data_IF_965618507229
#
_entry.id   IF_965618507229
#
_cell.length_a   1.000
_cell.length_b   1.000
_cell.length_c   1.000
_cell.angle_alpha   90.00
_cell.angle_beta   90.00
_cell.angle_gamma   90.00
#
_symmetry.space_group_name_H-M   'P 1'
#
loop_
_entity.id
_entity.type
_entity.pdbx_description
1 polymer ?
#
# COMPACT_ATOMS: atom_id res chain seq x y z
N UNK A 1 7.70 -6.22 38.63
CA UNK A 1 6.80 -4.61 38.02
C UNK A 1 7.74 -4.50 36.59
N UNK A 2 9.08 -4.10 36.66
CA UNK A 2 9.39 -2.94 35.99
C UNK A 2 9.61 -4.03 34.61
N UNK A 3 9.82 -4.86 34.76
CA UNK A 3 9.74 -5.88 33.41
C UNK A 3 8.35 -5.98 32.65
N UNK A 4 7.71 -5.89 33.56
CA UNK A 4 5.83 -6.07 32.98
C UNK A 4 5.66 -4.54 32.31
N UNK A 5 6.46 -3.68 32.83
CA UNK A 5 5.89 -2.08 31.91
C UNK A 5 6.69 -2.34 31.16
N UNK A 6 8.05 -2.22 31.18
CA UNK A 6 9.05 -2.87 29.71
C UNK A 6 8.39 -3.71 28.78
N UNK A 7 7.66 -4.60 29.21
CA UNK A 7 7.24 -5.56 28.31
C UNK A 7 5.96 -5.49 28.00
N UNK A 8 4.66 -4.28 27.67
CA UNK A 8 3.57 -3.52 27.64
C UNK A 8 4.23 -2.55 26.92
N UNK A 9 5.51 -1.49 26.83
CA UNK A 9 5.93 -0.50 26.28
C UNK A 9 6.42 -1.46 25.16
N UNK A 10 7.25 -2.22 25.22
CA UNK A 10 7.37 -2.99 23.87
C UNK A 10 6.49 -3.59 23.07
N UNK A 11 5.27 -3.86 23.63
CA UNK A 11 3.99 -4.97 23.05
C UNK A 11 3.31 -3.11 22.25
N UNK A 12 2.80 -2.64 22.66
CA UNK A 12 2.42 -0.92 22.41
C UNK A 12 3.21 -1.20 21.30
N UNK A 13 4.50 -0.82 21.18
CA UNK A 13 5.69 -0.40 20.26
C UNK A 13 5.73 -1.10 19.09
N UNK A 14 5.58 -2.73 19.14
CA UNK A 14 5.87 -3.53 17.73
C UNK A 14 4.80 -4.10 17.62
N UNK A 15 3.54 -4.07 17.95
CA UNK A 15 2.26 -4.96 17.71
C UNK A 15 1.39 -3.74 17.35
N UNK A 16 1.36 -2.63 17.82
CA UNK A 16 0.52 -1.71 17.74
C UNK A 16 1.24 -0.13 16.66
N UNK A 17 1.85 0.38 17.59
CA UNK A 17 2.71 1.55 16.59
C UNK A 17 2.77 1.88 15.45
N UNK A 18 4.52 0.81 15.15
CA UNK A 18 5.15 0.50 14.02
C UNK A 18 4.10 -0.09 12.87
N UNK A 19 3.13 -1.00 12.94
CA UNK A 19 2.27 -1.41 12.02
C UNK A 19 1.06 -0.65 11.64
N UNK A 20 0.30 -0.04 13.13
CA UNK A 20 -0.37 1.23 12.72
C UNK A 20 0.50 2.32 11.36
N UNK A 21 1.62 2.74 12.01
CA UNK A 21 2.48 3.65 10.71
C UNK A 21 2.10 3.21 9.50
N UNK A 22 2.81 2.07 9.53
CA UNK A 22 2.66 1.75 8.37
C UNK A 22 1.60 1.92 7.83
N UNK A 23 0.68 1.13 8.32
CA UNK A 23 -0.75 1.04 7.44
C UNK A 23 -1.61 2.66 6.93
N UNK A 24 -0.80 3.60 8.26
CA UNK A 24 -1.45 5.02 7.65
C UNK A 24 -0.44 5.67 6.63
N UNK A 25 0.65 5.06 6.91
CA UNK A 25 1.46 5.85 5.40
C UNK A 25 1.22 5.24 3.98
N UNK A 26 1.08 3.31 3.91
CA UNK A 26 0.10 3.36 2.87
C UNK A 26 -1.32 4.22 2.26
N UNK A 27 -2.22 4.40 3.55
CA UNK A 27 -3.36 4.98 2.93
C UNK A 27 -3.13 6.34 2.53
N UNK A 28 -1.86 6.71 3.22
CA UNK A 28 -1.72 8.41 2.59
C UNK A 28 -1.33 8.15 1.38
N UNK A 29 -0.07 7.23 1.21
CA UNK A 29 0.48 7.20 -0.49
C UNK A 29 -0.32 7.08 -1.50
N UNK A 30 -1.70 6.09 -0.83
CA UNK A 30 -2.29 6.13 -1.69
C UNK A 30 -3.51 7.20 -2.33
N UNK A 31 -3.75 7.84 -1.11
CA UNK A 31 -4.77 9.04 -1.29
C UNK A 31 -4.42 10.00 -1.93
N UNK A 32 -2.64 10.39 -2.30
CA UNK A 32 -1.81 11.26 -2.93
C UNK A 32 -1.83 10.47 -4.38
N UNK A 33 -1.83 9.45 -4.33
CA UNK A 33 -1.38 8.56 -5.89
C UNK A 33 -2.76 8.73 -6.39
N UNK A 34 -4.00 8.53 -5.94
CA UNK A 34 -5.29 8.63 -6.31
C UNK A 34 -5.62 10.02 -6.82
N UNK A 35 -5.21 11.44 -5.65
CA UNK A 35 -5.66 12.43 -5.69
C UNK A 35 -5.16 13.18 -7.39
N UNK A 36 -3.56 12.97 -7.30
CA UNK A 36 -2.84 12.82 -8.97
C UNK A 36 -3.36 12.10 -9.92
N UNK A 37 -3.74 10.95 -9.96
CA UNK A 37 -4.37 10.38 -11.33
C UNK A 37 -5.74 11.37 -11.23
N UNK A 38 -6.74 11.64 -10.12
CA UNK A 38 -8.19 12.44 -10.64
C UNK A 38 -7.46 13.76 -11.07
N UNK A 39 -6.71 14.25 -10.42
CA UNK A 39 -6.14 15.90 -11.04
C UNK A 39 -5.72 15.34 -13.11
N UNK A 40 -5.14 14.25 -13.15
CA UNK A 40 -4.57 14.24 -14.26
C UNK A 40 -5.52 13.88 -15.03
N UNK A 41 -6.41 13.17 -15.04
CA UNK A 41 -7.56 12.47 -15.84
C UNK A 41 -8.58 14.01 -16.05
N UNK A 42 -8.42 15.16 -16.15
CA UNK A 42 -9.19 16.25 -16.16
C UNK A 42 -8.54 17.41 -17.07
N UNK A 43 -6.95 16.83 -17.26
CA UNK A 43 -6.44 17.56 -18.19
C UNK A 43 -6.00 17.25 -19.46
N UNK A 44 -6.24 18.16 -20.75
CA UNK A 44 -6.30 17.95 -21.94
C UNK A 44 -5.21 16.97 -22.49
N UNK A 45 -5.64 15.91 -23.27
CA UNK A 45 -4.58 15.27 -23.90
C UNK A 45 -3.18 16.43 -25.28
N UNK A 46 -1.96 16.01 -24.88
CA UNK A 46 -1.47 16.99 -25.83
C UNK A 46 -1.40 16.98 -27.05
N UNK A 47 -1.76 17.48 -28.09
CA UNK A 47 -1.94 17.76 -29.63
C UNK A 47 -1.16 18.84 -30.01
N UNK A 48 -1.14 18.29 -31.22
CA UNK A 48 -0.33 19.70 -32.31
C UNK A 48 -1.51 20.71 -32.13
N UNK A 49 -2.40 20.67 -32.06
CA UNK A 49 -3.33 22.02 -32.49
C UNK A 49 -2.77 22.81 -31.04
N UNK A 50 -2.92 21.71 -29.95
CA UNK A 50 -3.04 22.79 -28.84
C UNK A 50 -1.72 23.09 -27.59
N UNK A 51 -0.82 22.92 -28.51
CA UNK A 51 0.76 23.18 -27.64
C UNK A 51 1.15 24.85 -27.12
N UNK A 52 0.91 24.63 -25.77
CA UNK A 52 0.69 25.96 -25.14
C UNK A 52 1.85 25.88 -24.11
N UNK A 53 3.02 26.85 -24.08
CA UNK A 53 3.98 26.46 -23.20
C UNK A 53 3.70 26.66 -21.72
N UNK A 54 4.51 26.04 -21.18
CA UNK A 54 3.68 26.42 -19.31
C UNK A 54 2.77 25.61 -19.07
N UNK A 55 1.48 25.32 -19.92
CA UNK A 55 0.62 24.81 -19.48
C UNK A 55 0.18 23.20 -19.05
N UNK A 56 0.05 22.47 -18.58
CA UNK A 56 -0.39 21.29 -18.21
C UNK A 56 -1.02 20.13 -19.18
N UNK A 57 -0.49 19.15 -19.70
CA UNK A 57 -1.15 18.07 -20.34
C UNK A 57 -0.86 16.65 -20.04
N UNK A 58 -1.65 15.75 -20.52
CA UNK A 58 -1.60 14.48 -20.34
C UNK A 58 -1.06 14.05 -22.05
N UNK A 59 -0.12 13.12 -21.76
CA UNK A 59 0.47 12.48 -23.05
C UNK A 59 0.16 10.87 -23.15
N UNK A 60 -0.23 10.01 -24.11
CA UNK A 60 0.31 8.97 -24.42
C UNK A 60 0.75 8.32 -25.51
N UNK A 61 2.10 7.92 -25.23
CA UNK A 61 2.50 7.44 -27.04
C UNK A 61 3.77 6.04 -26.23
N UNK A 62 4.37 5.37 -27.56
CA UNK A 62 4.66 4.38 -27.24
C UNK A 62 6.46 4.76 -27.42
N UNK A 63 7.07 4.24 -26.54
CA UNK A 63 8.70 4.34 -26.40
C UNK A 63 9.32 4.43 -27.85
N UNK A 64 9.95 5.36 -28.38
CA UNK A 64 10.41 5.34 -29.44
C UNK A 64 11.82 4.88 -29.68
N UNK A 65 12.73 5.76 -28.59
CA UNK A 65 13.89 5.53 -28.64
C UNK A 65 14.61 6.48 -27.59
N UNK A 66 15.93 6.17 -27.01
CA UNK A 66 16.41 7.13 -26.05
C UNK A 66 17.38 8.11 -26.79
N UNK A 67 17.07 9.69 -26.36
CA UNK A 67 18.16 10.05 -26.54
C UNK A 67 19.32 10.22 -26.08
N UNK A 68 19.58 9.90 -24.27
CA UNK A 68 20.07 9.58 -23.77
C UNK A 68 19.85 9.53 -22.37
N UNK A 69 20.84 8.46 -21.63
CA UNK A 69 20.42 7.88 -20.34
C UNK A 69 19.23 7.65 -19.43
N UNK A 70 18.87 9.38 -19.40
CA UNK A 70 17.74 9.98 -18.61
C UNK A 70 16.41 10.64 -20.03
N UNK A 71 17.02 10.65 -20.87
CA UNK A 71 15.94 11.18 -22.02
C UNK A 71 15.33 9.93 -22.98
N UNK A 72 13.84 9.92 -22.82
CA UNK A 72 13.27 9.34 -23.89
C UNK A 72 12.03 10.34 -24.89
N UNK A 73 12.26 9.31 -26.06
CA UNK A 73 11.41 10.08 -27.07
C UNK A 73 10.29 9.00 -26.93
N UNK A 74 8.82 9.72 -26.76
CA UNK A 74 7.74 9.28 -27.28
C UNK A 74 6.97 9.69 -27.85
N UNK A 75 6.55 8.25 -28.76
CA UNK A 75 5.86 8.52 -30.09
C UNK A 75 4.17 8.41 -29.61
N UNK A 76 3.55 10.04 -30.28
CA UNK A 76 2.31 9.51 -30.01
C UNK A 76 1.26 9.21 -31.92
N UNK A 77 0.16 9.66 -31.56
CA UNK A 77 -0.65 9.14 -32.40
C UNK A 77 -0.05 10.59 -34.00
N UNK A 78 -0.16 11.69 -33.13
CA UNK A 78 0.13 12.96 -34.11
C UNK A 78 1.37 13.83 -33.68
N UNK A 79 2.21 13.74 -32.78
CA UNK A 79 3.62 14.26 -32.19
C UNK A 79 4.43 13.47 -31.47
N UNK A 80 5.38 13.34 -31.65
CA UNK A 80 6.57 13.21 -30.93
C UNK A 80 6.97 14.33 -29.51
N UNK A 81 6.83 13.41 -28.46
CA UNK A 81 7.98 14.34 -27.35
C UNK A 81 9.18 13.76 -26.92
N UNK A 82 9.85 14.77 -26.15
CA UNK A 82 10.99 14.18 -25.05
C UNK A 82 10.25 14.04 -23.71
N UNK A 83 10.93 13.32 -22.54
CA UNK A 83 10.23 13.02 -21.66
C UNK A 83 11.87 13.09 -20.72
N UNK A 84 12.07 13.97 -19.85
CA UNK A 84 13.76 14.14 -19.04
C UNK A 84 12.98 12.97 -17.83
N UNK A 85 13.90 11.92 -17.48
CA UNK A 85 13.27 10.62 -16.70
C UNK A 85 14.11 10.95 -15.08
N UNK A 86 14.91 11.86 -15.00
CA UNK A 86 16.02 12.39 -14.48
C UNK A 86 15.28 12.42 -13.09
N UNK A 87 15.69 11.73 -12.09
CA UNK A 87 15.30 11.66 -10.37
C UNK A 87 13.62 11.33 -10.48
N UNK A 88 13.17 11.02 -11.58
CA UNK A 88 11.64 11.00 -11.27
C UNK A 88 11.12 9.61 -11.21
N UNK A 89 9.95 9.31 -10.33
CA UNK A 89 9.31 8.28 -9.71
C UNK A 89 8.53 7.62 -10.79
N UNK A 90 8.90 6.57 -11.45
CA UNK A 90 8.06 6.03 -12.54
C UNK A 90 6.82 4.85 -11.70
N UNK A 91 5.87 4.74 -12.06
CA UNK A 91 4.39 4.13 -11.89
C UNK A 91 4.70 2.92 -12.95
N UNK A 92 4.70 1.62 -12.51
CA UNK A 92 4.73 0.56 -13.58
C UNK A 92 3.78 -0.42 -13.37
N UNK A 93 2.78 -0.63 -14.30
CA UNK A 93 2.38 -1.86 -14.61
C UNK A 93 1.99 -2.55 -15.22
N UNK A 94 2.47 -3.88 -14.79
CA UNK A 94 2.89 -4.80 -15.46
C UNK A 94 1.62 -6.06 -15.43
N UNK A 95 1.35 -6.15 -16.41
CA UNK A 95 0.32 -7.39 -16.85
C UNK A 95 -0.08 -8.52 -15.65
N UNK A 96 1.33 -9.04 -15.41
CA UNK A 96 1.89 -10.21 -14.49
C UNK A 96 1.87 -9.57 -12.87
N UNK A 97 1.58 -8.62 -12.78
CA UNK A 97 1.73 -7.93 -11.20
C UNK A 97 0.59 -7.23 -11.07
N UNK A 98 0.14 -7.65 -9.58
CA UNK A 98 -1.12 -7.44 -9.39
C UNK A 98 -1.23 -6.00 -8.65
N UNK A 99 -0.13 -5.56 -8.49
CA UNK A 99 -0.17 -3.88 -7.79
C UNK A 99 1.01 -3.12 -8.80
N UNK A 100 0.78 -1.75 -8.51
CA UNK A 100 1.40 -0.92 -9.27
C UNK A 100 3.00 -0.66 -8.17
N UNK A 101 4.20 -0.81 -8.88
CA UNK A 101 5.09 -0.42 -8.14
C UNK A 101 5.73 1.07 -8.55
N UNK A 102 6.26 1.58 -7.61
CA UNK A 102 7.23 2.89 -7.80
C UNK A 102 8.46 2.68 -7.75
N UNK A 103 9.10 2.88 -8.40
CA UNK A 103 10.82 2.61 -8.92
C UNK A 103 10.98 4.01 -9.20
N UNK A 104 12.28 4.15 -8.77
CA UNK A 104 12.92 5.48 -9.77
C UNK A 104 13.31 4.38 -11.33
N UNK A 105 13.50 5.66 -11.74
CA UNK A 105 14.17 5.89 -13.33
C UNK A 105 15.46 4.42 -13.69
N UNK A 106 16.21 4.67 -12.85
CA UNK A 106 17.62 3.95 -12.52
C UNK A 106 17.54 2.36 -12.25
N UNK A 107 16.46 2.14 -11.61
CA UNK A 107 15.94 1.11 -11.03
C UNK A 107 15.42 -0.09 -12.14
N UNK A 108 14.81 0.61 -13.34
CA UNK A 108 14.50 -0.06 -14.43
C UNK A 108 15.22 -0.50 -15.61
N UNK A 109 16.04 -1.56 -15.94
CA UNK A 109 16.93 -2.12 -16.11
C UNK A 109 17.04 -2.24 -17.85
N UNK A 110 15.63 -2.29 -18.07
CA UNK A 110 15.37 -2.84 -19.45
C UNK A 110 13.79 -2.44 -20.06
N UNK A 111 13.97 -1.51 -21.24
CA UNK A 111 12.74 -1.25 -21.55
C UNK A 111 12.20 -1.37 -23.53
N UNK A 112 11.17 -2.31 -23.64
CA UNK A 112 11.21 -2.74 -24.80
C UNK A 112 10.89 -1.84 -26.03
N UNK A 113 11.22 -1.46 -27.17
CA UNK A 113 10.72 -0.17 -27.85
C UNK A 113 8.49 -0.76 -28.59
N UNK A 114 8.21 0.39 -28.38
CA UNK A 114 7.01 0.22 -28.38
C UNK A 114 6.57 0.16 -27.15
N UNK A 115 6.94 -0.28 -26.02
CA UNK A 115 6.49 -0.14 -24.60
C UNK A 115 5.31 1.77 -24.45
N UNK A 116 4.25 0.96 -23.74
CA UNK A 116 3.28 2.39 -23.84
C UNK A 116 3.87 3.29 -22.31
N UNK A 117 3.49 4.41 -22.47
CA UNK A 117 3.97 5.58 -21.87
C UNK A 117 2.88 6.10 -21.64
N UNK A 118 2.29 6.67 -20.41
CA UNK A 118 1.44 7.67 -19.99
C UNK A 118 2.08 8.61 -19.23
N UNK A 119 2.13 9.81 -19.15
CA UNK A 119 3.02 10.88 -19.13
C UNK A 119 1.77 12.12 -18.54
N UNK A 120 2.11 12.59 -17.98
CA UNK A 120 1.52 14.00 -17.21
C UNK A 120 2.59 14.92 -16.92
N UNK A 121 2.96 16.22 -17.33
CA UNK A 121 3.56 17.24 -17.01
C UNK A 121 3.18 18.60 -17.69
N UNK A 122 4.17 19.96 -17.47
CA UNK A 122 4.09 21.04 -18.17
C UNK A 122 4.61 20.72 -19.29
N UNK A 123 4.11 20.97 -20.30
CA UNK A 123 4.98 21.85 -21.83
C UNK A 123 5.72 22.72 -21.59
N UNK A 124 7.36 22.58 -22.17
CA UNK A 124 8.33 23.24 -22.18
C UNK A 124 9.00 23.43 -23.36
N UNK A 125 9.36 23.96 -24.28
CA UNK A 125 10.53 23.38 -25.16
C UNK A 125 11.72 23.94 -25.14
N UNK A 126 12.56 23.11 -25.53
CA UNK A 126 14.18 23.44 -25.26
C UNK A 126 14.71 22.84 -27.06
N UNK A 127 15.09 23.87 -27.32
CA UNK A 127 15.76 23.94 -28.81
C UNK A 127 14.51 23.68 -29.88
N UNK A 128 13.38 23.85 -29.70
CA UNK A 128 12.43 23.65 -30.73
C UNK A 128 11.57 22.32 -30.24
N UNK A 129 11.80 21.77 -29.45
CA UNK A 129 11.88 20.40 -29.42
C UNK A 129 10.57 19.99 -27.49
N UNK A 130 9.26 19.64 -27.96
CA UNK A 130 8.31 20.00 -26.66
C UNK A 130 8.82 18.69 -25.99
N UNK A 131 9.15 19.03 -24.73
CA UNK A 131 9.52 18.26 -23.75
C UNK A 131 8.36 18.72 -22.81
N UNK A 132 7.95 17.20 -21.99
CA UNK A 132 7.38 17.08 -20.58
C UNK A 132 7.87 17.11 -19.35
N UNK A 133 7.84 17.86 -18.21
CA UNK A 133 8.36 18.41 -17.28
C UNK A 133 7.92 18.17 -15.87
N UNK A 134 8.04 17.27 -14.61
CA UNK A 134 7.23 18.01 -13.38
C UNK A 134 7.42 19.42 -13.20
N UNK A 135 6.90 20.21 -12.18
CA UNK A 135 7.07 21.05 -12.06
C UNK A 135 7.79 21.02 -10.50
N UNK A 136 7.98 22.58 -9.92
CA UNK A 136 8.68 22.30 -8.26
C UNK A 136 7.99 21.75 -7.51
N UNK A 137 6.62 21.77 -7.69
CA UNK A 137 5.35 21.38 -6.80
C UNK A 137 4.46 19.98 -6.96
N UNK A 138 5.09 19.55 -8.08
CA UNK A 138 4.65 18.05 -8.72
C UNK A 138 5.34 17.86 -9.60
N UNK A 139 5.67 16.30 -9.21
CA UNK A 139 6.68 15.59 -10.18
C UNK A 139 5.59 14.95 -11.25
N UNK A 140 6.56 14.48 -11.99
CA UNK A 140 6.13 14.49 -13.73
C UNK A 140 5.48 12.83 -13.36
N UNK A 141 4.35 12.31 -13.33
CA UNK A 141 3.57 11.31 -13.37
C UNK A 141 4.16 10.20 -14.96
N UNK A 142 4.61 9.62 -14.81
CA UNK A 142 5.38 8.26 -15.49
C UNK A 142 4.98 7.42 -15.12
N UNK A 143 3.80 6.62 -16.25
CA UNK A 143 3.32 5.43 -15.57
C UNK A 143 3.22 4.48 -17.15
N UNK A 144 4.35 3.61 -17.04
CA UNK A 144 4.93 2.57 -18.06
C UNK A 144 3.80 1.40 -17.74
N UNK A 145 3.64 0.88 -19.27
CA UNK A 145 2.42 -0.20 -19.53
C UNK A 145 2.72 -0.97 -20.20
N UNK A 146 2.26 -2.31 -19.77
CA UNK A 146 2.29 -3.94 -20.99
C UNK A 146 0.42 -4.00 -20.93
N UNK A 147 0.16 -3.72 -22.23
CA UNK A 147 -1.29 -4.41 -22.65
C UNK A 147 -2.35 -3.12 -22.85
N UNK A 148 -3.41 -4.21 -23.04
CA UNK A 148 -4.78 -3.37 -23.60
C UNK A 148 -5.76 -3.26 -22.49
N UNK A 149 -6.52 -2.13 -22.08
CA UNK A 149 -7.61 -1.97 -21.79
C UNK A 149 -7.53 -0.22 -21.27
N UNK A 150 -8.41 0.26 -19.98
CA UNK A 150 -8.78 1.51 -19.68
C UNK A 150 -6.87 1.70 -18.74
N UNK A 151 -6.13 2.63 -19.36
CA UNK A 151 -4.89 2.66 -17.92
C UNK A 151 -5.86 2.95 -16.49
N UNK A 152 -6.72 3.91 -16.66
CA UNK A 152 -7.01 4.47 -15.28
C UNK A 152 -7.97 3.34 -14.11
N UNK A 153 -8.75 2.75 -15.12
CA UNK A 153 -9.52 1.67 -14.38
C UNK A 153 -8.46 0.65 -13.84
N UNK A 154 -7.35 -0.04 -14.55
CA UNK A 154 -6.06 -0.34 -14.41
C UNK A 154 -5.43 0.27 -12.84
N UNK A 155 -5.06 1.25 -13.03
CA UNK A 155 -4.15 2.19 -12.23
C UNK A 155 -5.13 2.15 -10.90
N UNK A 156 -6.71 2.53 -10.89
CA UNK A 156 -7.31 2.66 -9.60
C UNK A 156 -7.10 1.06 -9.06
N UNK A 157 -7.97 0.43 -9.55
CA UNK A 157 -7.63 -1.18 -9.26
C UNK A 157 -6.12 -1.38 -8.76
N UNK A 158 -5.00 -1.53 -9.40
CA UNK A 158 -3.72 -1.99 -9.18
C UNK A 158 -3.09 -1.39 -8.27
N UNK A 159 -3.39 0.16 -7.99
CA UNK A 159 -2.86 1.10 -7.25
C UNK A 159 -2.82 0.49 -5.63
N UNK A 160 -4.17 0.13 -5.33
CA UNK A 160 -4.03 0.35 -3.85
C UNK A 160 -3.65 -1.08 -3.18
N UNK A 161 -2.84 -1.16 -1.90
CA UNK A 161 -2.45 -1.96 -1.79
C UNK A 161 -3.39 -3.01 -1.15
N UNK A 162 -3.16 -4.40 -1.54
CA UNK A 162 -4.32 -5.59 -1.24
C UNK A 162 -4.69 -5.63 0.19
N UNK A 163 -3.07 -5.24 1.02
CA UNK A 163 -3.20 -5.49 2.33
C UNK A 163 -2.80 -4.57 3.10
N UNK A 164 -3.16 -3.43 4.10
CA UNK A 164 -3.16 -2.56 4.63
C UNK A 164 -2.34 -2.90 5.60
N UNK A 165 -2.92 -4.08 6.56
CA UNK A 165 -2.17 -4.57 7.83
C UNK A 165 -0.87 -5.13 7.72
N UNK A 166 -0.68 -5.70 6.78
CA UNK A 166 0.72 -6.71 6.40
C UNK A 166 1.33 -5.65 5.79
N UNK A 167 2.20 -4.70 6.02
CA UNK A 167 2.75 -3.72 5.15
C UNK A 167 4.66 -4.43 5.63
N UNK A 168 5.16 -3.87 5.03
CA UNK A 168 7.02 -4.24 4.78
C UNK A 168 7.55 -3.64 6.15
N UNK A 169 6.76 -3.10 6.70
CA UNK A 169 7.09 -3.40 8.46
C UNK A 169 7.31 -4.02 9.62
N UNK A 170 5.50 -4.57 9.30
CA UNK A 170 5.17 -5.72 9.93
C UNK A 170 6.01 -6.37 10.16
N UNK A 171 6.59 -7.51 9.51
CA UNK A 171 7.14 -8.83 9.74
C UNK A 171 8.34 -8.66 10.90
N UNK A 172 9.29 -7.35 9.90
CA UNK A 172 10.45 -6.67 10.96
C UNK A 172 10.23 -6.78 12.73
N UNK A 173 8.76 -5.74 12.43
CA UNK A 173 8.09 -5.45 13.83
C UNK A 173 7.57 -6.46 14.64
N UNK A 174 6.85 -7.43 14.02
CA UNK A 174 6.40 -8.26 14.94
C UNK A 174 7.55 -9.57 15.62
N UNK A 175 8.89 -9.95 14.21
CA UNK A 175 9.71 -10.66 15.10
C UNK A 175 10.67 -10.03 16.20
N UNK A 176 11.29 -8.84 16.06
CA UNK A 176 11.75 -8.19 16.83
C UNK A 176 11.11 -7.86 18.08
N UNK A 177 9.52 -7.49 18.04
CA UNK A 177 8.75 -7.72 19.76
C UNK A 177 8.95 -8.95 20.19
N UNK A 178 8.96 -10.17 19.26
CA UNK A 178 8.46 -11.64 19.76
C UNK A 178 9.83 -11.27 20.17
N UNK A 179 10.87 -11.70 20.25
CA UNK A 179 12.26 -11.79 20.48
C UNK A 179 11.90 -11.19 21.67
N UNK A 180 12.27 -9.80 21.92
CA UNK A 180 12.62 -9.06 23.01
C UNK A 180 11.22 -9.63 23.74
N UNK A 181 10.05 -9.60 24.35
CA UNK A 181 9.35 -10.18 24.86
C UNK A 181 9.89 -11.55 25.41
N UNK A 182 9.94 -12.80 24.53
CA UNK A 182 10.72 -14.02 25.06
C UNK A 182 11.90 -13.99 26.38
N UNK A 183 12.86 -12.39 25.70
CA UNK A 183 14.02 -12.27 26.35
C UNK A 183 13.95 -11.93 27.58
N UNK A 184 12.32 -10.68 27.77
CA UNK A 184 12.00 -10.14 29.29
C UNK A 184 11.32 -11.44 30.12
N UNK A 185 10.88 -12.36 29.87
CA UNK A 185 10.19 -13.06 30.07
C UNK A 185 11.16 -13.80 30.62
N UNK A 186 11.67 -14.65 29.99
CA UNK A 186 13.19 -15.37 30.79
C UNK A 186 13.92 -14.76 31.66
N UNK A 187 14.11 -13.77 31.97
CA UNK A 187 14.42 -12.77 32.86
C UNK A 187 13.82 -12.26 33.69
N UNK A 188 12.19 -12.02 33.87
CA UNK A 188 11.12 -12.08 34.75
C UNK A 188 11.09 -13.26 35.49
N UNK A 189 11.24 -14.43 34.57
CA UNK A 189 11.25 -15.48 35.63
C UNK A 189 11.86 -15.99 36.27
N UNK A 190 13.45 -15.95 36.14
CA UNK A 190 14.70 -16.32 36.93
C UNK A 190 14.85 -15.10 38.37
N UNK A 191 14.18 -13.57 37.77
CA UNK A 191 14.34 -12.49 38.60
C UNK A 191 13.47 -12.76 39.75
N UNK A 192 12.02 -13.15 39.57
CA UNK A 192 10.85 -12.99 39.99
C UNK A 192 10.45 -13.94 40.83
N UNK A 193 10.15 -13.86 42.14
CA UNK A 193 9.33 -14.89 43.01
C UNK A 193 7.74 -15.30 42.07
N UNK A 194 7.20 -14.12 41.56
CA UNK A 194 6.53 -14.60 40.93
C UNK A 194 6.34 -14.47 39.34
N UNK A 195 5.85 -15.96 39.21
CA UNK A 195 6.06 -16.32 37.85
C UNK A 195 5.24 -16.14 36.74
N UNK A 196 3.89 -15.26 37.56
CA UNK A 196 2.83 -14.88 36.47
C UNK A 196 3.66 -13.88 35.70
N UNK A 197 4.43 -12.58 36.13
CA UNK A 197 5.12 -11.98 35.12
C UNK A 197 5.67 -11.96 33.61
N UNK A 198 6.39 -13.20 33.97
CA UNK A 198 6.70 -14.10 32.44
C UNK A 198 5.58 -14.65 32.03
N UNK A 199 4.69 -15.42 32.48
CA UNK A 199 3.02 -15.86 31.67
C UNK A 199 3.08 -15.08 30.91
N UNK A 200 2.43 -13.95 31.73
CA UNK A 200 2.02 -12.63 30.53
C UNK A 200 3.12 -12.39 29.25
N UNK A 201 4.16 -12.18 29.88
CA UNK A 201 4.82 -11.60 28.65
C UNK A 201 5.44 -12.40 27.56
N UNK A 202 5.19 -13.80 27.81
CA UNK A 202 4.83 -15.10 27.10
C UNK A 202 3.68 -14.92 26.65
N UNK A 203 2.97 -14.34 27.03
CA UNK A 203 1.06 -14.50 26.17
C UNK A 203 1.50 -13.53 25.16
N UNK A 204 1.98 -12.08 25.37
CA UNK A 204 2.15 -10.94 24.54
C UNK A 204 3.25 -11.35 23.51
N UNK A 205 3.91 -12.08 23.28
CA UNK A 205 4.90 -12.50 22.70
C UNK A 205 4.22 -13.72 21.82
N UNK A 206 3.07 -14.38 22.24
CA UNK A 206 2.07 -14.89 21.21
C UNK A 206 1.12 -14.45 20.24
N UNK A 207 1.13 -12.89 20.20
CA UNK A 207 -0.22 -12.42 19.80
C UNK A 207 0.18 -12.63 17.93
N UNK A 208 1.23 -12.75 17.43
CA UNK A 208 1.42 -12.33 15.52
C UNK A 208 0.70 -13.81 15.49
N UNK A 209 1.14 -15.17 16.16
CA UNK A 209 0.89 -16.65 15.82
C UNK A 209 -1.12 -16.44 16.31
N UNK A 210 -1.44 -16.12 16.92
CA UNK A 210 -3.11 -15.89 17.51
C UNK A 210 -3.88 -16.02 16.18
N UNK A 211 -3.78 -15.30 14.99
CA UNK A 211 -4.42 -15.70 14.04
C UNK A 211 -4.68 -17.08 13.39
N UNK A 212 -3.55 -17.73 13.61
CA UNK A 212 -3.56 -19.26 12.90
C UNK A 212 -4.35 -20.41 14.26
N UNK A 213 -4.68 -20.02 15.05
CA UNK A 213 -5.27 -20.58 15.92
C UNK A 213 -6.73 -20.74 14.93
N UNK A 214 -7.79 -22.06 15.19
CA UNK A 214 -8.83 -22.44 14.46
C UNK A 214 -10.09 -21.18 14.03
N UNK A 215 -10.68 -20.59 15.52
CA UNK A 215 -11.38 -19.34 15.27
C UNK A 215 -10.94 -18.58 14.56
N UNK A 216 -9.91 -17.92 15.06
CA UNK A 216 -9.37 -16.92 14.31
C UNK A 216 -8.92 -16.89 13.13
N UNK A 217 -8.70 -18.25 12.55
CA UNK A 217 -8.17 -18.13 10.98
C UNK A 217 -9.61 -18.09 10.30
N UNK A 218 -10.69 -18.48 10.69
CA UNK A 218 -11.70 -18.81 10.21
C UNK A 218 -12.33 -17.26 10.09
N UNK A 219 -12.17 -16.32 11.52
CA UNK A 219 -12.36 -14.61 11.09
C UNK A 219 -11.51 -13.91 10.36
N UNK A 220 -10.18 -14.25 10.59
CA UNK A 220 -9.43 -13.63 9.52
C UNK A 220 -9.22 -14.14 7.59
N UNK A 221 -10.01 -15.59 7.24
CA UNK A 221 -10.57 -15.72 6.15
C UNK A 221 -11.51 -14.49 5.36
N UNK A 222 -13.16 -14.93 6.18
CA UNK A 222 -13.92 -13.71 6.68
C UNK A 222 -13.74 -12.42 6.23
N UNK A 223 -12.66 -11.72 7.23
CA UNK A 223 -12.19 -10.46 6.68
C UNK A 223 -11.40 -10.12 5.51
N UNK A 224 -10.82 -11.22 5.22
CA UNK A 224 -10.16 -11.07 3.97
C UNK A 224 -11.23 -10.41 3.20
N UNK A 225 -12.06 -11.52 3.09
CA UNK A 225 -13.39 -11.67 1.66
C UNK A 225 -13.86 -10.29 1.95
N UNK A 226 -14.34 -10.05 3.02
CA UNK A 226 -15.05 -8.85 2.93
C UNK A 226 -13.80 -7.47 2.94
N UNK A 227 -12.96 -7.33 2.97
CA UNK A 227 -11.67 -6.53 2.91
C UNK A 227 -11.58 -6.28 1.34
N UNK A 228 -11.84 -7.55 0.59
CA UNK A 228 -11.50 -7.09 -1.09
C UNK A 228 -13.05 -6.98 -1.96
N UNK A 229 -14.44 -7.81 -1.06
CA UNK A 229 -15.19 -6.65 -1.24
C UNK A 229 -15.22 -5.56 -1.09
N UNK A 230 -14.87 -4.69 -0.04
CA UNK A 230 -14.40 -3.22 0.32
C UNK A 230 -13.56 -2.63 -0.50
N UNK A 231 -12.45 -3.43 -0.72
CA UNK A 231 -11.84 -2.28 -1.88
C UNK A 231 -12.31 -2.54 -3.43
N UNK A 232 -13.22 -3.02 -3.90
CA UNK A 232 -13.74 -3.19 -5.16
C UNK A 232 -14.74 -2.23 -4.90
N UNK A 233 -15.14 -2.23 -3.71
CA UNK A 233 -16.34 -0.72 -3.77
C UNK A 233 -15.83 0.39 -3.76
N UNK A 234 -14.69 0.68 -3.62
CA UNK A 234 -13.45 1.83 -3.05
C UNK A 234 -12.88 2.25 -4.57
N UNK A 235 -12.81 1.02 -4.90
CA UNK A 235 -12.31 0.96 -6.95
C UNK A 235 -13.71 1.57 -7.94
N UNK A 236 -14.67 0.87 -7.33
CA UNK A 236 -15.84 1.53 -8.44
C UNK A 236 -16.32 2.56 -7.91
N UNK A 237 -16.39 3.26 -6.80
CA UNK A 237 -16.52 4.82 -6.24
C UNK A 237 -15.97 5.77 -6.91
N UNK A 238 -14.55 5.26 -6.96
CA UNK A 238 -13.57 6.07 -7.56
C UNK A 238 -13.42 6.25 -9.16
N UNK A 239 -14.09 5.17 -9.98
CA UNK A 239 -14.19 4.72 -11.53
C UNK A 239 -15.25 5.52 -11.61
N UNK A 240 -16.66 5.31 -11.48
CA UNK A 240 -17.95 6.39 -11.26
C UNK A 240 -17.67 7.72 -10.68
N UNK A 241 -16.48 7.98 -9.85
CA UNK A 241 -16.65 9.80 -9.96
C UNK A 241 -15.48 10.17 -11.49
N UNK A 242 -14.58 9.38 -11.90
CA UNK A 242 -14.12 9.70 -13.00
C UNK A 242 -15.08 9.83 -13.88
N UNK A 243 -16.43 9.03 -14.04
CA UNK A 243 -17.10 9.44 -15.22
C UNK A 243 -18.10 10.50 -14.76
N UNK A 244 -17.92 11.01 -13.95
CA UNK A 244 -18.74 12.25 -13.54
C UNK A 244 -20.39 11.46 -12.98
N UNK A 245 -20.18 10.45 -12.75
CA UNK A 245 -21.78 9.88 -11.66
C UNK A 245 -21.78 9.32 -10.33
N UNK A 246 -21.72 10.91 -9.90
CA UNK A 246 -21.66 11.34 -8.63
C UNK A 246 -22.39 10.84 -7.61
N UNK A 247 -23.84 10.69 -7.63
CA UNK A 247 -24.91 9.68 -6.88
C UNK A 247 -24.23 8.37 -6.78
N UNK A 248 -23.85 7.59 -8.06
CA UNK A 248 -23.02 6.11 -7.67
C UNK A 248 -22.13 5.98 -7.11
N UNK A 249 -21.18 7.14 -7.04
CA UNK A 249 -19.93 7.15 -6.39
C UNK A 249 -20.37 7.10 -4.89
N UNK A 250 -21.19 8.02 -4.28
CA UNK A 250 -21.12 8.09 -2.98
C UNK A 250 -21.97 6.73 -2.66
N UNK A 251 -22.89 6.01 -3.50
CA UNK A 251 -23.49 4.83 -2.68
C UNK A 251 -22.49 4.17 -2.96
N UNK A 252 -21.47 3.57 -3.58
CA UNK A 252 -19.92 2.55 -3.28
C UNK A 252 -19.49 3.25 -2.40
N UNK A 253 -19.16 4.67 -1.95
CA UNK A 253 -18.43 5.03 -0.76
C UNK A 253 -19.07 4.78 0.64
N UNK A 254 -20.29 4.34 0.21
CA UNK A 254 -21.11 4.50 1.72
C UNK A 254 -21.04 3.06 2.16
N UNK A 255 -21.09 1.80 0.82
CA UNK A 255 -20.84 0.27 1.04
C UNK A 255 -19.55 -0.07 1.16
N UNK A 256 -18.30 0.76 0.75
CA UNK A 256 -17.11 0.44 0.79
C UNK A 256 -16.76 0.56 2.45
N UNK A 257 -17.31 1.68 2.79
CA UNK A 257 -17.58 2.03 4.80
C UNK A 257 -17.42 1.28 5.53
N UNK A 258 -18.99 0.22 5.31
CA UNK A 258 -19.59 -0.33 5.84
C UNK A 258 -18.93 -1.80 5.90
N UNK A 259 -18.94 -2.19 4.92
CA UNK A 259 -17.99 -3.71 4.52
C UNK A 259 -16.39 -3.28 5.07
N UNK A 260 -15.64 -2.02 5.11
CA UNK A 260 -14.60 -1.91 5.64
C UNK A 260 -14.89 -2.29 7.27
N UNK A 261 -15.54 -1.39 7.93
CA UNK A 261 -15.88 -2.04 9.51
C UNK A 261 -16.25 -3.13 9.52
N UNK A 262 -16.96 -3.88 9.25
CA UNK A 262 -17.56 -5.21 9.51
C UNK A 262 -16.38 -5.86 9.07
N UNK A 263 -15.70 -5.77 8.07
CA UNK A 263 -14.05 -6.65 8.01
C UNK A 263 -13.20 -6.50 9.05
N UNK A 264 -13.25 -5.52 10.13
CA UNK A 264 -11.96 -4.73 11.15
C UNK A 264 -12.42 -5.89 12.11
N UNK A 265 -14.21 -5.62 12.40
CA UNK A 265 -14.73 -6.25 13.29
C UNK A 265 -14.28 -7.35 13.34
N UNK A 266 -14.65 -8.03 12.58
CA UNK A 266 -14.28 -9.69 12.30
C UNK A 266 -12.87 -10.09 12.88
N UNK A 267 -12.26 -9.09 12.11
CA UNK A 267 -10.70 -9.61 12.66
C UNK A 267 -10.25 -9.43 13.82
N UNK A 268 -10.93 -8.03 14.77
CA UNK A 268 -10.74 -8.10 16.14
C UNK A 268 -11.47 -9.23 17.03
N UNK A 269 -12.26 -9.63 16.43
CA UNK A 269 -13.31 -10.88 17.06
C UNK A 269 -12.31 -11.81 16.94
N UNK A 270 -11.73 -12.30 15.93
CA UNK A 270 -10.86 -13.38 15.65
C UNK A 270 -9.95 -13.72 16.72
N UNK A 271 -9.24 -12.46 16.65
CA UNK A 271 -8.38 -12.07 17.79
C UNK A 271 -8.45 -12.30 19.41
N UNK A 272 -9.57 -11.59 19.30
CA UNK A 272 -9.47 -11.48 20.72
C UNK A 272 -10.09 -13.04 20.98
N UNK A 273 -11.00 -13.78 20.32
CA UNK A 273 -11.32 -15.38 20.76
C UNK A 273 -10.18 -16.00 20.99
N UNK A 274 -9.33 -16.08 20.05
CA UNK A 274 -7.75 -16.88 19.81
C UNK A 274 -7.05 -16.30 21.19
N UNK A 275 -6.83 -15.07 21.42
CA UNK A 275 -6.11 -14.69 22.44
C UNK A 275 -6.97 -15.07 23.98
N UNK A 276 -7.96 -14.95 24.18
CA UNK A 276 -9.15 -15.98 25.17
C UNK A 276 -8.07 -17.13 25.57
N UNK A 277 -8.77 -18.10 24.17
CA UNK A 277 -8.00 -19.46 24.44
C UNK A 277 -6.34 -19.29 24.64
N UNK A 278 -5.81 -19.22 23.82
CA UNK A 278 -4.16 -19.64 24.40
C UNK A 278 -4.08 -18.78 25.86
N UNK A 279 -4.82 -17.76 26.26
CA UNK A 279 -4.78 -17.14 27.75
C UNK A 279 -4.89 -18.66 28.59
N UNK A 280 -5.98 -19.17 28.06
CA UNK A 280 -7.02 -20.59 28.74
C UNK A 280 -5.62 -21.59 29.08
N UNK A 281 -5.43 -22.05 27.75
CA UNK A 281 -4.21 -22.85 27.51
C UNK A 281 -2.99 -22.54 28.07
N UNK A 282 -2.55 -21.60 27.94
CA UNK A 282 -1.33 -21.36 28.47
C UNK A 282 -1.36 -21.39 30.22
N UNK A 283 -2.88 -20.52 30.60
CA UNK A 283 -2.80 -20.84 32.36
C UNK A 283 -2.87 -22.14 32.66
N UNK A 284 -3.85 -22.96 31.96
CA UNK A 284 -3.53 -24.72 32.47
C UNK A 284 -2.39 -24.99 32.38
N UNK A 285 -1.14 -25.10 31.49
CA UNK A 285 -0.15 -25.36 31.29
C UNK A 285 1.37 -24.79 32.58
N UNK A 286 1.09 -23.65 32.90
CA UNK A 286 1.58 -23.18 33.85
C UNK A 286 1.58 -23.35 35.02
N UNK A 287 0.47 -23.52 35.82
CA UNK A 287 -0.18 -24.22 36.58
C UNK A 287 0.40 -25.80 36.67
N UNK A 288 -0.22 -26.08 35.82
CA UNK A 288 0.89 -27.71 35.86
C UNK A 288 2.32 -27.74 35.89
N UNK A 289 2.84 -26.84 35.56
CA UNK A 289 4.31 -26.41 35.54
C UNK A 289 4.79 -26.01 37.27
N UNK A 290 3.88 -25.67 37.84
CA UNK A 290 3.54 -24.63 39.44
C UNK A 290 3.68 -25.76 40.47
N UNK A 291 2.95 -26.61 39.96
CA UNK A 291 2.22 -27.23 40.87
C UNK A 291 2.48 -28.66 40.79
N UNK A 292 3.55 -29.34 40.04
CA UNK A 292 4.19 -30.63 39.55
C UNK A 292 5.92 -30.44 40.12
#
# INVERSE_FOLDING_TARGET
MILVILGLVVYLLFFILIPGFGAISLRRRWSTFRNLLFKYSMVPALEYNNLVEGSSFSFCGLLESFKSDDIVWLKGESLSICINLKKLNIYTLSKNNDEVYKSQWRDISSLVEGTEFFVFGNLKYDGGVPYLVGSELEDLLVVVREGQGKIFDQLLAKGRDKNEMWNSYTPYAYITGVLILIILSYFSYKTSFNKINSFYLLLMAGTPFYFILPPGLFFYIKYRKSWDIALRYSVLSDLDRLKGRVERSSLFKKKSKVVEKLSLLLYVLGYLCNLIIAGIILFKLFQLIIFN
#
